data_IF_160027519176
#
_entry.id   IF_160027519176
#
_cell.length_a   1.000
_cell.length_b   1.000
_cell.length_c   1.000
_cell.angle_alpha   90.00
_cell.angle_beta   90.00
_cell.angle_gamma   90.00
#
_symmetry.space_group_name_H-M   'P 1'
#
loop_
_entity.id
_entity.type
_entity.pdbx_description
1 polymer ?
#
# COMPACT_ATOMS: atom_id res chain seq x y z
N UNK A 1 4.02 8.99 -1.76
CA UNK A 1 4.28 9.77 -2.55
C UNK A 1 3.58 10.98 -3.36
N UNK A 2 4.73 11.82 -3.46
CA UNK A 2 4.21 13.21 -4.06
C UNK A 2 3.19 13.06 -5.49
N UNK A 3 2.18 13.75 -5.39
CA UNK A 3 1.29 13.73 -6.77
C UNK A 3 1.26 14.67 -7.45
N UNK A 4 2.28 15.99 -7.24
CA UNK A 4 2.01 17.13 -8.43
C UNK A 4 3.38 17.97 -7.36
N UNK A 5 3.50 18.97 -8.57
CA UNK A 5 4.49 20.21 -8.08
C UNK A 5 4.09 20.78 -7.09
N UNK A 6 2.89 21.04 -6.86
CA UNK A 6 2.80 22.06 -5.45
C UNK A 6 3.26 20.94 -4.07
N UNK A 7 2.50 19.87 -3.87
CA UNK A 7 2.91 18.90 -2.91
C UNK A 7 4.85 19.24 -2.60
N UNK A 8 5.45 18.96 -4.14
CA UNK A 8 6.54 18.79 -3.67
C UNK A 8 7.24 19.85 -3.16
N UNK A 9 6.71 21.28 -3.53
CA UNK A 9 6.98 22.07 -3.12
C UNK A 9 7.21 22.32 -1.58
N UNK A 10 5.69 22.46 -1.14
CA UNK A 10 5.45 21.94 -0.03
C UNK A 10 6.27 21.39 0.64
N UNK A 11 6.62 20.34 0.26
CA UNK A 11 7.58 18.93 0.92
C UNK A 11 8.96 19.83 1.31
N UNK A 12 9.67 20.14 0.26
CA UNK A 12 10.97 20.76 0.24
C UNK A 12 10.77 22.16 1.43
N UNK A 13 9.88 22.50 1.74
CA UNK A 13 9.62 23.74 2.26
C UNK A 13 9.51 23.07 4.51
N UNK A 14 9.06 21.92 4.21
CA UNK A 14 8.67 21.30 5.33
C UNK A 14 9.71 21.04 5.81
N UNK A 15 10.83 19.90 4.92
CA UNK A 15 12.25 19.52 5.07
C UNK A 15 12.92 20.60 5.53
N UNK A 16 13.00 21.60 4.74
CA UNK A 16 13.63 22.73 5.84
C UNK A 16 13.41 23.09 6.76
N UNK A 17 12.05 23.37 7.18
CA UNK A 17 11.91 23.67 8.68
C UNK A 17 11.94 22.60 9.69
N UNK A 18 12.17 21.17 9.03
CA UNK A 18 12.39 20.25 10.11
C UNK A 18 14.01 20.13 10.48
N UNK A 19 14.39 20.07 9.54
CA UNK A 19 15.98 20.59 9.28
C UNK A 19 16.27 21.95 10.50
N UNK A 20 15.64 23.26 10.40
CA UNK A 20 15.75 24.31 11.04
C UNK A 20 15.42 23.96 12.59
N UNK A 21 14.66 23.21 13.19
CA UNK A 21 13.99 22.83 14.33
C UNK A 21 14.83 21.51 14.89
N UNK A 22 15.62 21.26 14.11
CA UNK A 22 17.02 19.66 14.53
C UNK A 22 18.05 20.28 14.99
N UNK A 23 18.31 21.70 14.41
CA UNK A 23 19.30 22.34 14.62
C UNK A 23 18.88 23.16 15.72
N UNK A 24 17.95 23.89 16.13
CA UNK A 24 17.61 24.26 17.50
C UNK A 24 17.54 23.51 18.68
N UNK A 25 16.92 22.32 18.57
CA UNK A 25 17.22 20.95 19.33
C UNK A 25 18.36 20.75 19.88
N UNK A 26 19.57 20.94 18.27
CA UNK A 26 21.12 20.70 18.85
C UNK A 26 22.04 21.56 20.05
N UNK A 27 21.32 22.87 19.44
CA UNK A 27 21.87 23.94 20.24
C UNK A 27 21.34 23.34 21.69
N UNK A 28 19.70 23.95 21.82
CA UNK A 28 19.40 23.46 23.37
C UNK A 28 19.94 21.94 24.17
N UNK A 29 20.48 21.06 23.77
CA UNK A 29 21.29 20.01 24.10
C UNK A 29 22.56 20.72 24.63
N UNK A 30 22.58 21.17 24.17
CA UNK A 30 24.62 21.49 24.08
C UNK A 30 24.50 22.64 25.46
N UNK A 31 23.40 23.50 25.55
CA UNK A 31 22.67 24.42 26.69
C UNK A 31 22.88 23.57 28.16
N UNK A 32 22.33 22.27 27.82
CA UNK A 32 22.32 21.63 29.28
C UNK A 32 21.39 21.88 29.84
N UNK A 33 19.74 22.14 29.48
CA UNK A 33 19.16 23.00 30.04
C UNK A 33 17.74 22.09 30.28
N UNK A 34 17.65 20.64 29.56
CA UNK A 34 16.75 19.65 29.55
C UNK A 34 17.31 18.40 29.83
N UNK A 35 16.63 17.47 30.15
CA UNK A 35 17.36 16.09 30.45
C UNK A 35 18.01 15.43 28.97
N UNK A 36 18.65 14.53 28.86
CA UNK A 36 19.71 14.27 27.84
C UNK A 36 18.67 12.93 26.96
N UNK A 37 18.21 12.00 27.81
CA UNK A 37 17.26 11.43 27.36
C UNK A 37 15.96 11.50 26.47
N UNK A 38 15.26 13.21 27.25
CA UNK A 38 13.82 13.62 26.22
C UNK A 38 14.62 14.57 25.13
N UNK A 39 15.41 14.75 24.94
CA UNK A 39 16.55 15.23 23.71
C UNK A 39 16.49 14.60 22.84
N UNK A 40 17.02 13.36 22.67
CA UNK A 40 17.15 12.21 21.95
C UNK A 40 15.97 11.63 21.53
N UNK A 41 15.05 11.31 22.32
CA UNK A 41 14.11 10.82 21.46
C UNK A 41 13.20 12.38 20.76
N UNK A 42 13.04 13.33 21.12
CA UNK A 42 12.86 14.31 20.34
C UNK A 42 13.52 14.22 18.74
N UNK A 43 14.90 14.60 19.04
CA UNK A 43 15.53 14.07 17.74
C UNK A 43 15.68 13.37 17.27
N UNK A 44 15.05 11.78 17.67
CA UNK A 44 15.15 10.93 17.09
C UNK A 44 14.04 10.67 16.05
N UNK A 45 12.43 11.66 16.59
CA UNK A 45 11.20 11.69 15.94
C UNK A 45 11.56 12.48 14.60
N UNK A 46 12.10 13.85 14.89
CA UNK A 46 12.19 14.71 13.86
C UNK A 46 13.46 14.04 12.92
N UNK A 47 14.17 13.31 12.98
CA UNK A 47 14.83 12.64 12.36
C UNK A 47 14.39 11.50 11.37
N UNK A 48 13.07 11.00 12.18
CA UNK A 48 12.38 10.08 11.09
C UNK A 48 11.73 11.25 10.44
N UNK A 49 10.76 12.22 10.67
CA UNK A 49 10.14 12.55 9.88
C UNK A 49 11.35 13.28 8.31
N UNK A 50 12.33 13.89 9.22
CA UNK A 50 13.30 14.12 7.98
C UNK A 50 13.56 13.20 6.80
N UNK A 51 13.80 12.01 6.90
CA UNK A 51 13.46 10.90 6.35
C UNK A 51 13.14 10.67 5.57
N UNK A 52 11.59 10.42 6.40
CA UNK A 52 10.65 10.06 5.29
C UNK A 52 10.37 11.03 3.98
N UNK A 53 10.34 12.25 4.59
CA UNK A 53 10.41 13.86 3.23
C UNK A 53 11.15 13.29 2.34
N UNK A 54 13.06 13.49 2.69
CA UNK A 54 13.77 13.36 1.67
C UNK A 54 13.55 11.79 0.92
N UNK A 55 13.20 10.70 1.17
CA UNK A 55 12.69 9.69 0.47
C UNK A 55 11.29 10.03 -0.45
N UNK A 56 10.43 10.43 0.04
CA UNK A 56 9.48 10.95 -0.86
C UNK A 56 9.65 12.17 -1.75
N UNK A 57 10.55 12.97 -1.56
CA UNK A 57 11.14 14.29 -2.51
C UNK A 57 11.59 13.24 -4.16
N UNK A 58 12.94 12.68 -2.88
CA UNK A 58 13.47 11.68 -3.89
C UNK A 58 13.23 10.69 -5.25
N UNK A 59 12.10 10.43 -4.34
CA UNK A 59 10.91 9.31 -4.76
C UNK A 59 10.48 10.37 -6.29
N UNK A 60 9.80 11.14 -6.06
CA UNK A 60 9.69 12.53 -7.07
C UNK A 60 10.49 12.63 -8.38
N UNK A 61 11.87 13.35 -7.88
CA UNK A 61 12.40 13.40 -8.71
C UNK A 61 13.17 12.49 -9.73
N UNK A 62 13.38 11.20 -9.15
CA UNK A 62 13.94 10.28 -10.15
C UNK A 62 12.80 10.12 -10.96
N UNK A 63 11.12 10.40 -10.64
CA UNK A 63 10.18 9.94 -11.44
C UNK A 63 10.42 10.66 -12.86
N UNK A 64 10.32 12.12 -12.82
CA UNK A 64 10.18 13.10 -13.40
C UNK A 64 11.59 13.36 -14.20
N UNK A 65 12.38 12.86 -13.03
CA UNK A 65 13.82 13.08 -14.40
C UNK A 65 14.43 11.70 -15.09
N UNK A 66 13.08 10.72 -14.94
CA UNK A 66 13.01 9.51 -15.67
C UNK A 66 14.56 8.54 -15.64
N UNK A 67 14.53 8.69 -14.27
CA UNK A 67 15.40 7.95 -13.69
C UNK A 67 15.02 6.67 -13.23
N UNK A 68 13.40 6.37 -13.02
CA UNK A 68 12.65 5.37 -12.63
C UNK A 68 12.01 4.18 -13.53
N UNK A 69 12.82 3.59 -13.41
CA UNK A 69 12.01 2.47 -14.71
C UNK A 69 10.67 2.15 -14.52
N UNK A 70 9.61 2.62 -14.97
CA UNK A 70 8.23 2.79 -14.69
C UNK A 70 8.02 1.38 -15.49
N UNK A 71 7.04 0.43 -14.97
CA UNK A 71 6.43 -0.69 -15.71
C UNK A 71 5.64 -0.19 -16.66
N UNK A 72 5.08 -0.82 -17.64
CA UNK A 72 4.09 -0.88 -18.82
C UNK A 72 3.11 -0.68 -18.24
N UNK A 73 2.03 0.36 -17.69
CA UNK A 73 0.11 0.27 -17.54
C UNK A 73 -0.07 -0.42 -17.95
N UNK A 74 -0.02 -0.85 -19.33
CA UNK A 74 -1.66 -1.80 -20.10
C UNK A 74 -0.78 -3.10 -19.63
N UNK A 75 0.89 -3.43 -19.19
CA UNK A 75 0.67 -4.69 -18.91
C UNK A 75 0.67 -5.12 -17.59
N UNK A 76 -0.16 -4.05 -16.98
CA UNK A 76 -0.19 -4.37 -15.15
C UNK A 76 -1.42 -4.42 -15.19
N UNK A 77 -2.08 -3.62 -15.95
CA UNK A 77 -3.98 -3.58 -16.16
C UNK A 77 -4.24 -5.02 -16.36
N UNK A 78 -3.64 -5.63 -17.65
CA UNK A 78 -4.50 -6.61 -18.41
C UNK A 78 -3.77 -7.91 -17.39
N UNK A 79 -2.81 -7.96 -17.02
CA UNK A 79 -2.50 -8.53 -15.61
C UNK A 79 -3.39 -8.97 -14.20
N UNK A 80 -4.32 -7.98 -14.01
CA UNK A 80 -4.82 -7.73 -13.07
C UNK A 80 -5.68 -8.98 -12.95
N UNK A 81 -6.72 -9.05 -13.58
CA UNK A 81 -7.48 -10.79 -14.30
C UNK A 81 -7.01 -11.78 -13.63
N UNK A 82 -6.15 -12.32 -14.52
CA UNK A 82 -5.62 -13.08 -14.06
C UNK A 82 -4.98 -13.51 -12.59
N UNK A 83 -4.16 -12.49 -12.06
CA UNK A 83 -3.91 -12.36 -11.09
C UNK A 83 -4.55 -12.55 -9.96
N UNK A 84 -5.97 -12.26 -10.07
CA UNK A 84 -7.02 -12.69 -9.00
C UNK A 84 -7.56 -14.20 -9.05
N UNK A 85 -7.36 -14.64 -10.14
CA UNK A 85 -7.93 -16.01 -10.46
C UNK A 85 -7.03 -16.74 -9.82
N UNK A 86 -5.56 -17.19 -10.17
CA UNK A 86 -4.59 -17.34 -9.98
C UNK A 86 -4.23 -17.40 -8.37
N UNK A 87 -4.46 -16.11 -7.89
CA UNK A 87 -4.46 -16.16 -6.26
C UNK A 87 -5.67 -16.94 -5.60
N UNK A 88 -6.91 -16.90 -6.62
CA UNK A 88 -8.12 -17.92 -5.74
C UNK A 88 -7.57 -19.30 -5.95
N UNK A 89 -7.28 -19.72 -6.98
CA UNK A 89 -6.53 -20.95 -7.39
C UNK A 89 -5.36 -21.47 -6.31
N UNK A 90 -4.55 -20.88 -5.99
CA UNK A 90 -3.25 -20.76 -5.21
C UNK A 90 -3.47 -21.09 -3.58
N UNK A 91 -5.27 -20.76 -3.23
CA UNK A 91 -5.51 -20.87 -1.95
C UNK A 91 -6.45 -21.98 -2.09
N UNK A 92 -6.84 -22.34 -2.86
CA UNK A 92 -7.82 -23.53 -3.28
C UNK A 92 -9.04 -22.87 -2.98
N UNK A 93 -9.53 -21.91 -3.59
CA UNK A 93 -10.77 -21.27 -3.22
C UNK A 93 -11.34 -21.72 -4.37
N UNK A 94 -13.02 -22.08 -4.07
CA UNK A 94 -13.93 -22.21 -5.31
C UNK A 94 -14.79 -20.92 -5.17
N UNK A 95 -15.33 -20.56 -6.68
CA UNK A 95 -15.63 -19.37 -6.25
C UNK A 95 -17.13 -18.82 -5.62
N UNK A 96 -17.61 -19.86 -4.98
CA UNK A 96 -18.50 -19.86 -3.94
C UNK A 96 -18.09 -19.38 -2.57
N UNK A 97 -16.93 -20.03 -2.55
CA UNK A 97 -16.09 -19.76 -1.51
C UNK A 97 -15.42 -18.17 -1.32
N UNK A 98 -15.00 -18.01 -2.37
CA UNK A 98 -14.96 -16.89 -2.61
C UNK A 98 -16.16 -15.33 -2.59
N UNK A 99 -16.69 -15.71 -3.10
CA UNK A 99 -17.92 -14.68 -3.27
C UNK A 99 -18.68 -14.84 -1.65
N UNK A 100 -18.93 -16.00 -0.90
CA UNK A 100 -19.16 -15.82 0.84
C UNK A 100 -18.16 -15.39 1.07
N UNK A 101 -17.29 -15.20 1.18
CA UNK A 101 -16.17 -14.57 1.71
C UNK A 101 -16.43 -12.46 1.13
N UNK A 102 -16.46 -11.99 0.10
CA UNK A 102 -16.85 -11.24 -0.54
C UNK A 102 -18.02 -10.44 -0.43
N UNK A 103 -18.94 -11.58 0.63
CA UNK A 103 -19.94 -11.00 0.79
C UNK A 103 -20.61 -10.64 -0.38
N UNK A 104 -20.80 -11.64 -1.43
CA UNK A 104 -21.47 -11.21 -3.20
C UNK A 104 -22.20 -12.76 -3.34
N UNK A 105 -23.08 -12.42 -4.20
CA UNK A 105 -23.44 -13.87 -4.65
C UNK A 105 -22.51 -14.57 -5.69
N UNK A 106 -22.51 -15.75 -5.20
CA UNK A 106 -21.49 -16.84 -6.49
C UNK A 106 -21.57 -16.68 -7.88
N UNK A 107 -22.71 -16.21 -8.39
CA UNK A 107 -23.22 -15.84 -9.77
C UNK A 107 -22.89 -14.54 -9.85
N UNK A 108 -22.20 -13.67 -9.46
CA UNK A 108 -21.77 -12.33 -9.40
C UNK A 108 -20.68 -12.51 -9.40
N UNK A 109 -19.94 -13.38 -8.90
CA UNK A 109 -18.26 -13.73 -8.71
C UNK A 109 -18.12 -14.37 -10.25
N UNK A 110 -19.06 -15.78 -10.67
CA UNK A 110 -18.95 -16.12 -12.10
C UNK A 110 -18.54 -15.39 -12.85
N UNK A 111 -19.36 -14.43 -12.92
CA UNK A 111 -20.04 -13.28 -13.69
C UNK A 111 -18.26 -12.68 -14.02
N UNK A 112 -18.08 -12.20 -12.98
CA UNK A 112 -16.98 -11.05 -12.59
C UNK A 112 -15.25 -11.85 -13.88
N UNK A 113 -15.21 -13.55 -12.77
CA UNK A 113 -14.13 -14.21 -13.68
C UNK A 113 -14.39 -14.13 -15.31
N UNK A 114 -15.71 -14.64 -15.45
CA UNK A 114 -15.97 -14.78 -16.97
C UNK A 114 -15.70 -13.87 -17.82
N UNK A 115 -16.00 -12.82 -17.39
CA UNK A 115 -15.78 -11.35 -17.80
C UNK A 115 -14.08 -10.79 -17.75
N UNK A 116 -13.27 -11.25 -17.37
CA UNK A 116 -11.94 -11.10 -16.99
C UNK A 116 -12.32 -9.80 -16.04
N UNK A 117 -13.42 -9.46 -14.67
CA UNK A 117 -12.95 -8.58 -14.04
C UNK A 117 -13.46 -7.17 -15.01
N UNK A 118 -13.45 -6.96 -16.17
CA UNK A 118 -13.95 -5.74 -17.68
C UNK A 118 -14.86 -4.67 -16.59
N UNK A 119 -15.33 -4.81 -16.19
CA UNK A 119 -17.21 -4.17 -15.68
C UNK A 119 -16.78 -3.65 -14.17
N UNK A 120 -15.74 -4.47 -13.68
CA UNK A 120 -16.07 -4.14 -12.64
C UNK A 120 -15.07 -3.15 -11.24
N UNK A 121 -16.31 -2.71 -10.31
CA UNK A 121 -15.35 -1.21 -10.18
C UNK A 121 -14.06 -1.46 -9.73
N UNK A 122 -13.39 -0.61 -9.34
CA UNK A 122 -11.92 -0.55 -8.44
C UNK A 122 -12.14 -1.08 -7.10
N UNK A 123 -13.02 -0.66 -6.51
CA UNK A 123 -13.22 -0.68 -5.19
C UNK A 123 -13.53 -2.51 -4.88
N UNK A 124 -14.30 -2.70 -5.57
CA UNK A 124 -14.70 -4.66 -5.53
C UNK A 124 -13.61 -4.97 -5.73
N UNK A 125 -12.85 -4.63 -7.02
CA UNK A 125 -11.21 -5.63 -7.45
C UNK A 125 -10.41 -5.38 -6.45
N UNK A 126 -10.53 -4.01 -5.72
CA UNK A 126 -9.14 -4.51 -4.27
C UNK A 126 -9.67 -4.48 -3.21
N UNK A 127 -11.07 -4.85 -2.91
CA UNK A 127 -11.83 -5.50 -1.51
C UNK A 127 -11.41 -7.36 -2.26
N UNK A 128 -11.55 -7.84 -3.37
CA UNK A 128 -11.35 -9.16 -3.90
C UNK A 128 -9.76 -9.21 -3.44
N UNK A 129 -9.09 -8.71 -3.78
CA UNK A 129 -7.42 -8.86 -3.92
C UNK A 129 -7.13 -8.69 -2.14
N UNK A 130 -7.70 -7.94 -0.90
CA UNK A 130 -7.50 -7.78 -0.04
C UNK A 130 -8.06 -9.20 1.08
N UNK A 131 -9.07 -9.62 -0.03
CA UNK A 131 -9.68 -11.01 0.87
C UNK A 131 -8.74 -12.53 0.25
N UNK A 132 -8.27 -11.85 -0.93
CA UNK A 132 -6.92 -12.75 -1.21
C UNK A 132 -5.96 -13.06 -0.85
N UNK A 133 -5.30 -11.63 -0.25
CA UNK A 133 -3.99 -11.84 0.27
C UNK A 133 -4.23 -11.86 1.84
N UNK A 134 -5.12 -11.46 2.94
CA UNK A 134 -5.58 -12.10 3.93
C UNK A 134 -4.87 -13.67 4.11
N UNK A 135 -4.29 -14.18 4.90
CA UNK A 135 -4.27 -15.85 5.54
C UNK A 135 -5.46 -15.66 6.26
N UNK A 136 -6.32 -16.17 5.78
CA UNK A 136 -7.08 -16.79 6.90
C UNK A 136 -6.94 -18.18 7.02
N UNK A 137 -6.44 -18.39 7.91
CA UNK A 137 -6.00 -20.18 8.62
C UNK A 137 -7.51 -20.43 9.38
N UNK A 138 -8.80 -19.85 8.58
CA UNK A 138 -10.00 -20.74 8.83
C UNK A 138 -10.46 -21.87 8.32
N UNK A 139 -10.55 -22.84 9.02
CA UNK A 139 -10.62 -24.34 8.19
C UNK A 139 -11.98 -24.28 7.36
N UNK A 140 -12.30 -24.48 6.36
CA UNK A 140 -13.68 -24.58 5.79
C UNK A 140 -14.23 -25.35 5.93
N UNK A 141 -15.67 -25.39 6.21
CA UNK A 141 -16.93 -26.23 6.54
C UNK A 141 -16.76 -27.41 5.26
N UNK A 142 -16.12 -28.45 5.83
CA UNK A 142 -15.84 -29.57 4.83
C UNK A 142 -17.46 -30.12 4.95
N UNK A 143 -17.79 -29.67 3.36
CA UNK A 143 -19.17 -30.46 2.66
C UNK A 143 -18.56 -31.77 2.51
N UNK A 144 -19.48 -32.24 2.86
CA UNK A 144 -19.55 -34.33 2.68
C UNK A 144 -19.57 -34.24 1.36
N UNK A 145 -18.86 -34.77 0.71
CA UNK A 145 -19.10 -35.35 -0.85
C UNK A 145 -20.01 -36.83 -0.74
N UNK A 146 -20.93 -36.35 -1.51
CA UNK A 146 -22.03 -37.42 -1.73
C UNK A 146 -21.26 -38.25 -2.97
N UNK A 147 -21.47 -39.58 -2.30
CA UNK A 147 -20.89 -40.73 -2.83
C UNK A 147 -22.23 -41.12 -3.89
N UNK A 148 -22.03 -41.52 -5.20
CA UNK A 148 -22.73 -41.94 -5.62
C UNK A 148 -21.98 -42.99 -6.86
#
# INVERSE_FOLDING_TARGET
MLKNEKQYRSAKTSLNKWRSNLDVLNSRAESGAVEAWLIEEERFAIQQQIKQLQTEIQEFEDIVEGKTQLAKIVSQVDALPSLLIMWRLAKHLTQKQLAERAGIHENLLQKYESENYSCVSLHIISKIAHILETDDSSPAPTTPRRQV
#
